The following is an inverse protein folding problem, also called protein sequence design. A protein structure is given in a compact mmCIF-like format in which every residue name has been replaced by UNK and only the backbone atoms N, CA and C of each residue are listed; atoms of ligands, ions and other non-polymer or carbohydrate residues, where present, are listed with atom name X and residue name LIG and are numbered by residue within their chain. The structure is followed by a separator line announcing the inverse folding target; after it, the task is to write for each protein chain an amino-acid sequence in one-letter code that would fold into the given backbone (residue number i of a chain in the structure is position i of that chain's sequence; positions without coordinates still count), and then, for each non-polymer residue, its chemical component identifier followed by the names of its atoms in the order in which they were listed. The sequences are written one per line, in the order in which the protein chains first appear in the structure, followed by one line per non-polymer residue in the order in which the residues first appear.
data_IF_701654936376
#
_entry.id   IF_701654936376
#
_cell.length_a   1.000
_cell.length_b   1.000
_cell.length_c   1.000
_cell.angle_alpha   90.00
_cell.angle_beta   90.00
_cell.angle_gamma   90.00
#
_symmetry.space_group_name_H-M   'P 1'
#
loop_
_entity.id
_entity.type
_entity.pdbx_description
1 polymer ?
#
# COMPACT_ATOMS: atom_id res chain seq x y z
N UNK A 1 -6.05 2.95 12.07
CA UNK A 1 -4.50 2.52 12.69
C UNK A 1 -4.82 1.17 12.59
N UNK A 2 -3.71 0.51 12.61
CA UNK A 2 -3.94 -1.28 12.56
C UNK A 2 -2.26 -1.40 13.38
N UNK A 3 -2.91 -2.38 14.31
CA UNK A 3 -2.13 -3.13 15.07
C UNK A 3 -1.41 -4.32 15.02
N UNK A 4 -0.13 -4.72 14.78
CA UNK A 4 0.15 -5.68 14.46
C UNK A 4 1.12 -6.55 15.86
N UNK A 5 0.87 -7.85 16.31
CA UNK A 5 1.17 -8.15 17.29
C UNK A 5 1.76 -10.10 16.61
N UNK A 6 3.25 -9.83 16.48
CA UNK A 6 3.80 -11.21 16.86
C UNK A 6 3.17 -12.49 15.65
N UNK A 7 3.31 -11.83 14.36
CA UNK A 7 2.82 -12.48 13.26
C UNK A 7 3.52 -13.49 13.09
N UNK A 8 2.72 -14.54 13.28
CA UNK A 8 3.58 -15.80 12.27
C UNK A 8 3.05 -16.62 11.12
N UNK A 9 3.24 -16.62 10.34
CA UNK A 9 3.00 -17.03 8.75
C UNK A 9 4.03 -18.52 8.22
N UNK A 10 3.29 -19.61 7.77
CA UNK A 10 4.08 -20.55 7.33
C UNK A 10 3.44 -21.21 5.80
N UNK A 11 4.59 -21.63 5.12
CA UNK A 11 3.09 -22.76 3.71
C UNK A 11 4.38 -23.84 3.99
N UNK A 12 3.57 -24.71 4.37
CA UNK A 12 4.61 -26.17 4.74
C UNK A 12 5.61 -26.03 5.45
N UNK A 13 6.60 -26.39 5.27
CA UNK A 13 8.14 -26.15 5.78
C UNK A 13 8.36 -24.89 5.80
N UNK A 14 8.00 -23.98 5.03
CA UNK A 14 8.52 -23.02 4.62
C UNK A 14 8.26 -21.66 5.74
N UNK A 15 8.97 -21.46 6.67
CA UNK A 15 8.56 -20.14 7.45
C UNK A 15 8.80 -18.78 7.06
N UNK A 16 7.59 -17.96 6.30
CA UNK A 16 7.79 -17.04 5.62
C UNK A 16 7.75 -15.24 6.64
N UNK A 17 6.67 -15.48 7.51
CA UNK A 17 6.67 -14.26 8.82
C UNK A 17 7.25 -15.14 10.06
N UNK A 18 7.99 -14.29 10.88
CA UNK A 18 8.71 -15.07 12.00
C UNK A 18 8.67 -14.00 13.05
N UNK A 19 7.12 -13.65 13.46
CA UNK A 19 7.50 -12.94 14.79
C UNK A 19 6.91 -11.52 14.50
N UNK A 20 6.28 -11.12 13.20
CA UNK A 20 5.94 -9.88 12.93
C UNK A 20 5.39 -8.92 14.12
N UNK A 21 5.90 -7.76 14.94
CA UNK A 21 5.14 -6.83 15.43
C UNK A 21 5.17 -5.61 14.69
N UNK A 22 3.56 -4.56 14.61
CA UNK A 22 4.10 -3.71 14.05
C UNK A 22 2.77 -2.41 14.08
N UNK A 23 3.14 -0.94 14.18
CA UNK A 23 2.05 -0.18 14.40
C UNK A 23 2.17 0.77 12.76
N UNK A 24 0.85 0.62 12.05
CA UNK A 24 0.32 1.12 10.93
C UNK A 24 -0.25 2.66 11.48
N UNK A 25 0.06 3.43 11.56
CA UNK A 25 -0.32 4.81 11.84
C UNK A 25 -1.58 5.37 10.58
N UNK A 26 -2.97 5.95 11.38
CA UNK A 26 -3.66 6.49 10.62
C UNK A 26 -3.07 8.23 10.39
N UNK A 27 -3.72 8.64 9.02
CA UNK A 27 -3.14 9.49 8.18
C UNK A 27 -2.27 9.60 7.77
N UNK A 28 -0.99 8.17 7.62
CA UNK A 28 0.28 8.67 7.34
C UNK A 28 0.43 7.29 6.37
N UNK A 29 1.18 7.67 5.60
CA UNK A 29 1.77 6.44 4.73
C UNK A 29 2.92 5.73 5.60
N UNK A 30 2.29 4.17 5.47
CA UNK A 30 3.18 3.31 6.16
C UNK A 30 3.81 2.15 4.96
N UNK A 31 5.26 2.94 5.32
CA UNK A 31 5.68 1.67 4.03
C UNK A 31 6.38 0.32 4.43
N UNK A 32 6.27 -0.94 3.92
CA UNK A 32 7.02 -1.99 4.17
C UNK A 32 8.14 -2.41 3.02
N UNK A 33 9.19 -2.19 3.50
CA UNK A 33 10.12 -2.51 1.76
C UNK A 33 11.12 -3.50 2.56
N UNK A 34 11.44 -3.99 1.66
CA UNK A 34 12.78 -5.56 1.85
C UNK A 34 13.28 -5.61 0.63
N UNK A 35 13.84 -6.87 0.65
CA UNK A 35 14.41 -7.08 -0.66
C UNK A 35 12.99 -8.54 -1.34
N UNK A 36 13.23 -8.77 -2.47
CA UNK A 36 12.14 -10.09 -3.10
C UNK A 36 12.26 -10.79 -2.15
N UNK A 37 10.92 -11.69 -1.85
CA UNK A 37 11.10 -12.78 -1.30
C UNK A 37 11.00 -12.75 0.25
N UNK A 38 11.09 -11.31 0.88
CA UNK A 38 11.30 -10.80 2.59
C UNK A 38 10.16 -10.98 3.35
N UNK A 39 8.96 -11.75 2.40
CA UNK A 39 7.68 -11.61 3.15
C UNK A 39 6.80 -10.86 2.81
N UNK A 40 7.50 -9.35 2.23
CA UNK A 40 6.42 -8.52 2.66
C UNK A 40 4.97 -7.98 1.54
N UNK A 41 4.78 -9.07 0.85
CA UNK A 41 3.24 -9.59 0.10
C UNK A 41 2.65 -10.35 1.28
N UNK A 42 2.99 -11.29 1.65
CA UNK A 42 2.31 -12.21 2.51
C UNK A 42 2.14 -11.59 4.05
N UNK A 43 2.88 -10.53 4.32
CA UNK A 43 2.79 -10.17 5.07
C UNK A 43 0.81 -8.68 4.86
N UNK A 44 1.35 -8.49 3.79
CA UNK A 44 0.30 -7.71 3.28
C UNK A 44 -1.14 -8.47 3.30
N UNK A 45 -0.82 -9.85 2.72
CA UNK A 45 -2.21 -10.87 2.76
C UNK A 45 -2.61 -11.08 3.95
N UNK A 46 -1.76 -10.89 5.05
CA UNK A 46 -1.94 -11.23 6.40
C UNK A 46 -3.25 -10.02 6.99
N UNK A 47 -2.68 -9.00 6.58
CA UNK A 47 -3.51 -7.54 6.84
C UNK A 47 -4.55 -7.61 6.32
N UNK A 48 -4.93 -8.22 5.09
CA UNK A 48 -6.82 -8.03 4.05
C UNK A 48 -7.18 -8.57 4.52
N UNK A 49 -6.62 -9.72 5.33
CA UNK A 49 -7.09 -11.08 6.00
C UNK A 49 -8.02 -12.10 5.22
N UNK A 50 -6.75 -11.93 4.00
CA UNK A 50 -6.58 -13.47 3.18
C UNK A 50 -5.47 -14.38 3.21
N UNK A 51 -4.77 -14.25 3.68
CA UNK A 51 -3.96 -15.16 4.82
C UNK A 51 -4.45 -14.77 6.53
N UNK A 52 -4.47 -16.36 6.97
CA UNK A 52 -4.78 -16.25 8.34
C UNK A 52 -3.51 -16.68 8.99
N UNK A 53 -2.83 -15.43 9.57
CA UNK A 53 -1.19 -16.14 10.60
C UNK A 53 -1.84 -17.28 11.50
N UNK A 54 -0.79 -18.09 11.82
CA UNK A 54 -0.71 -19.13 13.03
C UNK A 54 -0.57 -18.75 13.92
N UNK A 55 0.27 -17.50 14.72
CA UNK A 55 0.28 -16.95 15.82
C UNK A 55 0.07 -15.72 15.80
N UNK A 56 0.11 -15.13 16.73
CA UNK A 56 -0.43 -13.37 17.14
C UNK A 56 -1.62 -12.75 17.08
N UNK A 57 -1.61 -11.53 16.36
CA UNK A 57 -2.80 -10.88 16.25
C UNK A 57 -2.86 -9.75 15.31
N UNK A 58 -3.95 -9.57 14.86
CA UNK A 58 -3.77 -7.86 13.90
C UNK A 58 -5.34 -7.25 14.70
N UNK A 59 -5.42 -6.23 14.77
CA UNK A 59 -6.10 -5.13 15.24
C UNK A 59 -6.49 -4.30 14.72
N UNK A 60 -7.68 -3.91 14.53
CA UNK A 60 -8.13 -2.67 13.33
C UNK A 60 -9.26 -1.54 14.18
N UNK A 61 -8.83 -0.40 14.58
CA UNK A 61 -8.84 0.44 15.27
C UNK A 61 -9.52 -0.10 16.94
N UNK A 62 -8.52 -0.78 17.58
CA UNK A 62 -8.52 -1.63 18.90
C UNK A 62 -9.22 -3.27 18.88
N UNK A 63 -9.93 -3.31 17.81
CA UNK A 63 -11.02 -4.63 17.23
C UNK A 63 -9.75 -5.73 16.97
N UNK A 64 -10.18 -6.96 17.83
CA UNK A 64 -8.87 -7.84 17.03
C UNK A 64 -9.60 -8.90 15.84
N UNK A 65 -9.13 -9.01 14.71
CA UNK A 65 -9.99 -9.24 13.75
C UNK A 65 -10.08 -10.86 13.55
N UNK A 66 -9.62 -11.55 14.27
CA UNK A 66 -9.33 -13.06 14.65
C UNK A 66 -11.29 -13.34 15.43
N UNK A 67 -11.47 -12.47 16.48
CA UNK A 67 -12.82 -12.15 16.97
C UNK A 67 -13.96 -11.72 16.32
N UNK A 68 -13.60 -11.36 15.26
CA UNK A 68 -14.79 -10.82 14.04
C UNK A 68 -15.53 -11.98 13.78
N UNK A 69 -16.81 -11.91 13.71
CA UNK A 69 -17.99 -12.57 13.12
C UNK A 69 -17.47 -12.69 11.66
N UNK A 70 -17.61 -13.73 11.06
CA UNK A 70 -18.35 -13.51 9.14
C UNK A 70 -18.57 -12.02 8.81
N UNK A 71 -19.85 -11.63 8.76
CA UNK A 71 -20.47 -10.64 9.26
C UNK A 71 -19.86 -9.51 9.49
N UNK A 72 -18.79 -9.56 10.21
CA UNK A 72 -18.07 -8.10 10.73
C UNK A 72 -16.94 -8.27 9.74
N UNK A 73 -16.28 -9.28 9.15
CA UNK A 73 -14.64 -9.34 8.59
C UNK A 73 -15.34 -9.06 7.32
N UNK A 74 -16.92 -9.14 6.96
CA UNK A 74 -17.17 -8.44 5.45
C UNK A 74 -17.51 -7.18 5.43
N UNK A 75 -17.80 -6.64 6.58
CA UNK A 75 -18.36 -5.15 7.21
C UNK A 75 -16.91 -4.19 6.76
N UNK A 76 -15.73 -4.85 7.71
CA UNK A 76 -14.29 -4.42 7.72
C UNK A 76 -13.81 -4.43 6.14
N UNK A 77 -14.07 -5.43 5.71
CA UNK A 77 -13.71 -5.59 4.00
C UNK A 77 -13.66 -4.54 3.15
N UNK A 78 -14.93 -4.30 3.50
CA UNK A 78 -15.85 -2.96 2.80
C UNK A 78 -15.45 -1.76 3.06
N UNK A 79 -14.02 -1.83 4.37
CA UNK A 79 -13.38 -0.59 4.79
C UNK A 79 -11.96 -0.31 4.10
N UNK A 80 -11.64 -1.77 3.01
CA UNK A 80 -10.20 -1.61 3.11
C UNK A 80 -10.71 -1.70 1.53
N UNK A 81 -9.29 -0.64 0.70
CA UNK A 81 -9.19 -0.33 -0.40
C UNK A 81 -8.07 -1.46 -0.82
N UNK A 82 -7.66 -1.62 -1.83
CA UNK A 82 -6.57 -2.62 -2.60
C UNK A 82 -6.38 -2.26 -4.13
N UNK A 83 -4.49 -1.10 -3.83
CA UNK A 83 -3.99 -1.32 -5.16
C UNK A 83 -2.89 -2.31 -5.65
N UNK A 84 -3.28 -3.14 -6.66
CA UNK A 84 -2.93 -4.26 -7.32
C UNK A 84 -1.35 -4.49 -7.72
N UNK A 85 -0.05 -4.19 -7.84
CA UNK A 85 0.95 -4.38 -8.68
C UNK A 85 0.89 -4.21 -10.49
N UNK A 86 -0.26 -5.46 -10.72
CA UNK A 86 -0.66 -4.75 -12.13
C UNK A 86 -1.81 -4.22 -12.30
N UNK A 87 -2.25 -3.12 -11.44
CA UNK A 87 -3.65 -2.57 -10.96
C UNK A 87 -5.32 -3.62 -11.59
N UNK A 88 -5.30 -4.43 -11.74
CA UNK A 88 -5.81 -6.02 -11.40
C UNK A 88 -7.55 -5.46 -12.62
N UNK A 89 -7.22 -4.33 -13.28
CA UNK A 89 -8.29 -3.78 -13.77
C UNK A 89 -8.94 -4.74 -15.19
N UNK A 90 -10.48 -4.42 -14.86
CA UNK A 90 -11.39 -5.90 -15.50
C UNK A 90 -11.17 -5.05 -17.27
N UNK A 91 -10.56 -6.19 -17.99
CA UNK A 91 -9.88 -5.62 -19.59
C UNK A 91 -12.08 -5.40 -20.26
N UNK A 92 -12.65 -5.51 -20.09
CA UNK A 92 -14.02 -6.14 -20.21
C UNK A 92 -14.71 -4.92 -20.26
N UNK A 93 -14.45 -3.97 -18.91
CA UNK A 93 -15.12 -2.96 -18.40
C UNK A 93 -14.23 -1.51 -18.88
N UNK A 94 -15.10 -0.58 -18.98
CA UNK A 94 -14.38 1.10 -19.24
C UNK A 94 -14.04 1.35 -17.81
N UNK A 95 -13.27 2.33 -17.61
CA UNK A 95 -12.93 3.29 -16.86
C UNK A 95 -13.52 3.75 -15.73
N UNK A 96 -15.00 4.17 -16.01
CA UNK A 96 -15.90 4.24 -14.85
C UNK A 96 -16.64 3.02 -14.44
N UNK A 97 -17.11 2.18 -15.14
CA UNK A 97 -17.41 0.80 -14.67
C UNK A 97 -16.57 -0.05 -13.50
N UNK A 98 -14.92 0.08 -14.04
CA UNK A 98 -14.09 -0.47 -13.20
C UNK A 98 -14.11 0.26 -11.61
N UNK A 99 -14.36 1.56 -11.98
CA UNK A 99 -14.39 2.37 -10.72
C UNK A 99 -14.97 2.10 -9.68
N UNK A 100 -16.70 2.04 -10.65
CA UNK A 100 -18.12 1.82 -10.02
C UNK A 100 -18.35 0.67 -9.64
N UNK A 101 -17.32 -0.27 -9.92
CA UNK A 101 -17.79 -2.01 -9.46
C UNK A 101 -17.56 -1.95 -8.09
N UNK A 102 -16.84 -1.63 -7.15
CA UNK A 102 -17.27 -1.94 -5.63
C UNK A 102 -18.70 -0.87 -5.20
N UNK A 103 -19.38 0.00 -5.88
CA UNK A 103 -20.73 0.62 -5.61
C UNK A 103 -21.38 -0.52 -5.33
N UNK A 104 -21.75 -0.65 -6.88
CA UNK A 104 -22.47 -2.21 -7.14
C UNK A 104 -22.30 -3.32 -6.73
N UNK A 105 -21.39 -3.48 -6.12
CA UNK A 105 -21.25 -4.80 -5.58
C UNK A 105 -21.81 -4.53 -4.28
N UNK A 106 -21.63 -3.05 -3.04
CA UNK A 106 -21.72 -3.42 -1.95
C UNK A 106 -22.47 -2.29 -1.64
N UNK A 107 -23.35 -1.90 -2.43
CA UNK A 107 -23.97 -0.73 -1.87
C UNK A 107 -25.53 -0.62 -2.88
N UNK A 108 -26.41 0.45 -1.64
CA UNK A 108 -27.68 0.48 -2.36
C UNK A 108 -27.82 1.70 -2.63
N UNK A 109 -27.07 2.53 -3.08
CA UNK A 109 -27.00 3.63 -3.95
C UNK A 109 -27.71 3.38 -5.19
N UNK A 110 -28.29 5.08 -5.33
CA UNK A 110 -28.75 4.89 -7.01
C UNK A 110 -27.97 5.08 -7.70
N UNK A 111 -28.45 4.77 -8.94
CA UNK A 111 -26.91 4.95 -10.49
C UNK A 111 -26.88 6.48 -10.34
N UNK A 112 -27.47 7.75 -9.95
CA UNK A 112 -27.33 9.19 -9.85
C UNK A 112 -25.85 9.01 -8.98
N UNK A 113 -26.25 8.75 -7.07
CA UNK A 113 -25.10 8.95 -6.53
C UNK A 113 -24.03 8.03 -6.56
N UNK A 114 -24.24 6.83 -7.37
CA UNK A 114 -22.91 6.25 -7.54
C UNK A 114 -22.13 7.11 -9.15
N UNK A 115 -23.37 7.80 -9.94
CA UNK A 115 -22.31 8.39 -10.94
C UNK A 115 -21.32 9.67 -10.35
N UNK A 116 -22.50 10.20 -9.54
CA UNK A 116 -21.46 11.65 -8.88
C UNK A 116 -20.35 11.02 -8.09
N UNK A 117 -20.22 10.17 -7.24
CA UNK A 117 -19.39 9.19 -6.57
C UNK A 117 -17.81 8.58 -7.32
N UNK A 118 -18.37 8.31 -8.45
CA UNK A 118 -17.37 8.12 -9.99
C UNK A 118 -16.63 9.32 -10.67
N UNK A 119 -17.71 9.73 -10.80
CA UNK A 119 -16.83 11.40 -11.23
C UNK A 119 -16.11 12.12 -10.44
N UNK A 120 -16.28 12.04 -9.10
CA UNK A 120 -15.95 12.56 -8.10
C UNK A 120 -14.51 12.43 -8.13
N UNK A 121 -14.32 10.68 -7.82
CA UNK A 121 -13.12 9.94 -7.97
C UNK A 121 -12.34 10.15 -9.19
N UNK A 122 -12.87 9.96 -9.81
CA UNK A 122 -11.97 10.24 -10.91
C UNK A 122 -11.09 11.68 -11.28
N UNK A 123 -11.81 12.61 -11.18
CA UNK A 123 -11.83 14.41 -11.01
C UNK A 123 -10.45 14.28 -9.77
N UNK A 124 -10.69 13.46 -9.38
CA UNK A 124 -9.76 13.51 -7.97
C UNK A 124 -7.75 12.84 -8.45
N UNK A 125 -8.29 12.07 -8.81
CA UNK A 125 -6.97 10.88 -9.67
C UNK A 125 -6.72 12.02 -11.19
N UNK A 126 -7.37 13.21 -11.85
CA UNK A 126 -6.92 13.60 -12.62
C UNK A 126 -6.91 12.80 -14.16
N UNK A 127 -8.66 12.31 -14.16
CA UNK A 127 -8.61 11.54 -14.99
C UNK A 127 -10.50 11.42 -15.54
N UNK A 128 -10.33 12.93 -15.81
CA UNK A 128 -11.70 13.92 -16.63
C UNK A 128 -12.21 12.91 -17.72
N UNK A 129 -11.26 12.96 -18.65
CA UNK A 129 -11.79 12.36 -20.23
C UNK A 129 -11.75 10.96 -20.51
N UNK A 130 -11.51 10.41 -19.22
CA UNK A 130 -11.17 8.49 -19.98
C UNK A 130 -12.72 7.73 -19.27
N UNK A 131 -13.43 8.23 -19.15
CA UNK A 131 -14.83 7.03 -18.63
C UNK A 131 -15.24 6.30 -19.50
N UNK A 132 -15.76 6.55 -20.65
CA UNK A 132 -15.73 5.69 -22.02
C UNK A 132 -14.87 4.93 -22.20
N UNK A 133 -13.02 4.71 -21.93
CA UNK A 133 -12.20 4.16 -22.32
C UNK A 133 -12.03 2.89 -21.54
N UNK A 134 -11.17 2.08 -22.51
CA UNK A 134 -10.96 1.04 -21.77
C UNK A 134 -9.37 0.31 -21.16
N UNK A 135 -9.20 -0.32 -20.21
CA UNK A 135 -7.63 -0.24 -19.97
C UNK A 135 -6.94 -0.32 -21.17
N UNK A 136 -7.29 -1.04 -22.07
CA UNK A 136 -6.42 -1.16 -23.05
C UNK A 136 -6.07 -0.03 -24.12
N UNK A 137 -6.77 1.02 -24.22
CA UNK A 137 -6.57 2.24 -24.41
C UNK A 137 -6.43 3.20 -23.25
N UNK A 138 -5.72 2.94 -22.34
CA UNK A 138 -5.58 3.93 -21.74
C UNK A 138 -3.63 3.51 -21.29
N UNK A 139 -2.23 4.71 -20.88
CA UNK A 139 -1.73 4.43 -20.52
C UNK A 139 -1.14 3.68 -19.52
N UNK A 140 -0.02 2.99 -18.79
CA UNK A 140 0.35 2.42 -17.22
C UNK A 140 -0.39 2.93 -15.99
N UNK A 141 0.24 4.37 -16.58
CA UNK A 141 0.29 5.50 -15.66
C UNK A 141 -1.21 5.72 -15.04
N UNK A 142 -2.38 6.14 -16.46
CA UNK A 142 -3.75 5.94 -16.36
C UNK A 142 -4.16 5.06 -15.60
N UNK A 143 -3.47 3.31 -15.81
CA UNK A 143 -4.38 2.43 -14.94
C UNK A 143 -4.06 2.43 -13.75
N UNK A 144 -2.45 2.89 -13.28
CA UNK A 144 -2.46 3.14 -11.74
C UNK A 144 -3.77 4.08 -11.32
N UNK A 145 -3.57 5.12 -11.99
CA UNK A 145 -4.63 5.93 -11.50
C UNK A 145 -6.14 5.50 -11.25
N UNK A 146 -6.78 4.60 -12.48
CA UNK A 146 -8.03 3.98 -12.13
C UNK A 146 -8.19 2.99 -11.08
N UNK A 147 -6.80 2.52 -11.18
CA UNK A 147 -6.41 1.37 -9.95
C UNK A 147 -7.01 1.79 -8.39
N UNK A 148 -6.28 3.37 -8.18
CA UNK A 148 -6.47 3.56 -6.80
C UNK A 148 -7.82 5.02 -7.27
N UNK A 149 -8.34 5.22 -8.12
CA UNK A 149 -10.10 5.48 -7.87
C UNK A 149 -10.73 5.02 -7.62
N UNK A 150 -10.46 3.38 -7.89
CA UNK A 150 -11.63 2.26 -7.70
C UNK A 150 -11.38 1.80 -6.01
N UNK A 151 -10.18 1.60 -5.91
CA UNK A 151 -10.04 1.32 -4.49
C UNK A 151 -10.21 2.32 -3.50
N UNK A 152 -10.77 3.84 -3.62
CA UNK A 152 -11.07 4.69 -2.83
C UNK A 152 -12.71 5.32 -2.92
N UNK A 153 -13.30 4.64 -4.37
CA UNK A 153 -14.52 4.76 -3.98
C UNK A 153 -15.16 4.61 -3.02
N UNK A 154 -15.13 3.47 -2.35
CA UNK A 154 -15.72 3.34 -1.33
C UNK A 154 -15.76 4.09 0.08
N UNK A 155 -14.48 5.43 -0.15
CA UNK A 155 -14.06 5.94 1.14
C UNK A 155 -13.74 4.88 1.64
N UNK A 156 -12.51 4.16 1.49
CA UNK A 156 -12.10 3.12 2.57
C UNK A 156 -11.36 4.30 4.15
N UNK A 157 -11.18 3.16 5.30
CA UNK A 157 -10.23 3.51 6.34
C UNK A 157 -9.06 2.76 6.33
N UNK A 158 -8.88 1.94 5.47
CA UNK A 158 -7.67 1.53 4.99
C UNK A 158 -7.17 1.29 4.10
N UNK A 159 -6.17 2.24 3.04
CA UNK A 159 -6.08 1.51 1.90
C UNK A 159 -4.61 0.82 1.57
N UNK A 160 -4.54 -0.11 1.27
CA UNK A 160 -2.97 -1.30 0.71
C UNK A 160 -2.98 -0.95 -0.21
N UNK A 161 -1.44 -0.56 -0.40
CA UNK A 161 -0.91 -1.32 -2.39
C UNK A 161 0.17 -1.97 -2.11
N UNK A 162 0.39 -2.92 -3.03
CA UNK A 162 1.62 -3.71 -2.92
C UNK A 162 2.25 -3.31 -4.51
N UNK A 163 2.94 -2.48 -4.28
CA UNK A 163 4.41 -2.05 -5.11
C UNK A 163 3.17 -1.22 -6.61
N UNK A 164 2.65 -0.07 -6.25
CA UNK A 164 1.87 0.78 -7.04
C UNK A 164 2.26 1.41 -8.26
N UNK A 165 3.55 1.82 -8.46
CA UNK A 165 4.23 2.16 -9.03
C UNK A 165 5.06 1.32 -9.53
N UNK A 166 5.56 0.35 -9.60
CA UNK A 166 6.10 -0.61 -10.51
C UNK A 166 5.90 -0.84 -11.81
N UNK A 167 6.68 -0.74 -12.96
CA UNK A 167 6.21 -0.56 -14.57
C UNK A 167 6.55 0.34 -14.98
N UNK A 168 6.48 1.49 -14.44
CA UNK A 168 6.24 3.10 -14.31
C UNK A 168 7.81 3.60 -14.41
N UNK A 169 7.59 4.71 -15.61
CA UNK A 169 8.94 5.60 -15.86
C UNK A 169 9.01 6.75 -14.23
N UNK A 170 10.43 6.85 -13.86
CA UNK A 170 10.24 7.86 -12.68
C UNK A 170 9.76 8.78 -12.33
N UNK A 171 9.39 9.50 -13.40
CA UNK A 171 8.53 10.80 -13.25
C UNK A 171 7.20 10.78 -12.88
N UNK A 172 6.60 9.43 -13.43
CA UNK A 172 5.16 9.02 -13.51
C UNK A 172 5.07 8.41 -11.98
N UNK A 173 6.33 7.50 -11.45
CA UNK A 173 6.32 7.05 -10.49
C UNK A 173 6.09 7.63 -9.33
N UNK A 174 6.27 9.10 -9.18
CA UNK A 174 6.47 9.79 -8.36
C UNK A 174 5.12 10.42 -8.13
N UNK A 175 4.54 10.86 -9.16
CA UNK A 175 3.06 11.33 -9.56
C UNK A 175 1.96 10.38 -8.61
N UNK A 176 2.23 8.81 -8.44
CA UNK A 176 1.62 8.13 -8.30
C UNK A 176 1.65 8.11 -6.33
N UNK A 177 2.97 8.14 -6.11
CA UNK A 177 3.70 8.15 -4.77
C UNK A 177 2.51 9.37 -4.13
N UNK A 178 2.90 10.66 -4.70
CA UNK A 178 2.21 11.57 -4.13
C UNK A 178 0.81 11.49 -4.08
N UNK A 179 -0.01 11.28 -5.16
CA UNK A 179 -0.87 10.94 -5.21
C UNK A 179 -1.96 9.97 -3.98
N UNK A 180 -1.24 8.92 -3.55
CA UNK A 180 -1.64 8.24 -2.65
C UNK A 180 -1.14 8.84 -1.24
N UNK A 181 -0.10 9.82 -0.93
CA UNK A 181 0.16 10.27 0.29
C UNK A 181 -0.86 11.65 0.49
N UNK A 182 -0.98 12.14 -0.41
CA UNK A 182 -2.31 13.36 -0.74
C UNK A 182 -3.50 12.49 -0.22
N UNK A 183 -4.08 11.74 -0.49
CA UNK A 183 -5.24 10.98 -0.22
C UNK A 183 -5.46 10.47 0.75
N UNK A 184 -4.43 9.86 1.41
CA UNK A 184 -3.96 9.58 2.60
C UNK A 184 -4.12 10.56 3.80
N UNK A 185 -3.81 11.97 3.71
CA UNK A 185 -3.40 12.94 4.44
C UNK A 185 -4.94 13.81 4.82
N UNK A 186 -5.56 13.94 3.54
CA UNK A 186 -6.80 14.29 2.76
C UNK A 186 -7.95 14.13 3.02
N UNK A 187 -8.07 12.10 3.31
CA UNK A 187 -9.21 11.40 4.31
C UNK A 187 -8.81 10.74 5.40
N UNK A 188 -7.62 11.22 5.72
CA UNK A 188 -7.39 10.62 7.34
C UNK A 188 -7.05 8.86 7.47
N UNK A 189 -6.72 8.12 6.08
CA UNK A 189 -6.75 7.03 5.75
C UNK A 189 -5.66 6.35 6.18
N UNK A 190 -5.23 5.27 6.91
CA UNK A 190 -4.12 4.07 7.52
C UNK A 190 -3.54 3.57 5.98
N UNK A 191 -2.89 4.37 5.42
CA UNK A 191 -2.48 3.54 3.97
C UNK A 191 -1.37 2.49 4.32
N UNK A 192 -1.32 1.30 3.93
CA UNK A 192 0.23 0.71 3.66
C UNK A 192 0.92 0.40 2.36
N UNK A 193 1.99 0.63 2.50
CA UNK A 193 2.70 0.53 0.92
C UNK A 193 3.49 -0.61 0.83
N UNK A 194 3.41 -1.60 0.19
CA UNK A 194 4.68 -2.63 -0.28
C UNK A 194 5.41 -1.98 -0.95
N UNK A 195 6.85 -2.12 -0.99
CA UNK A 195 7.70 -1.11 -2.11
C UNK A 195 8.97 -1.94 -1.68
N UNK A 196 9.97 -1.75 -3.20
CA UNK A 196 11.26 -2.15 -3.15
C UNK A 196 11.90 -0.69 -3.48
N UNK A 197 11.45 0.36 -4.11
CA UNK A 197 11.77 1.62 -4.72
C UNK A 197 12.30 2.59 -3.35
N UNK A 198 13.11 2.43 -3.48
CA UNK A 198 14.24 3.68 -2.64
C UNK A 198 13.79 5.25 -2.95
N UNK A 199 13.34 5.81 -4.13
CA UNK A 199 12.52 6.81 -4.32
C UNK A 199 11.29 7.23 -3.74
N UNK A 200 10.26 6.08 -3.72
CA UNK A 200 8.92 5.95 -2.76
C UNK A 200 9.58 5.87 -1.46
N UNK A 201 10.19 5.30 -1.07
CA UNK A 201 10.73 5.77 0.28
C UNK A 201 11.35 6.89 0.87
N UNK A 202 11.89 7.69 0.23
CA UNK A 202 12.60 8.66 0.37
C UNK A 202 11.22 10.05 0.12
N UNK A 203 10.39 9.98 -0.47
CA UNK A 203 9.24 11.14 -0.77
C UNK A 203 8.28 10.52 -0.01
N UNK A 204 7.55 9.59 0.13
CA UNK A 204 6.75 9.59 0.74
C UNK A 204 6.51 8.54 2.07
N UNK A 205 7.75 8.03 2.48
CA UNK A 205 7.92 7.39 3.72
C UNK A 205 7.58 7.55 4.87
N UNK A 206 6.61 7.85 5.51
CA UNK A 206 6.31 8.58 6.91
C UNK A 206 6.30 7.80 8.11
N UNK A 207 6.20 6.52 7.58
CA UNK A 207 6.77 5.14 8.64
C UNK A 207 7.15 4.13 7.82
N UNK A 208 8.00 3.66 8.53
CA UNK A 208 8.97 2.80 7.33
C UNK A 208 9.20 1.39 8.23
N UNK A 209 8.66 -0.25 7.63
CA UNK A 209 9.22 -1.27 7.98
C UNK A 209 9.91 -1.98 7.23
N UNK A 210 11.34 -2.35 7.72
CA UNK A 210 11.81 -3.41 6.80
C UNK A 210 11.86 -4.62 7.09
N UNK A 211 11.68 -5.82 6.37
CA UNK A 211 11.56 -6.85 6.32
C UNK A 211 12.86 -7.52 5.60
N UNK A 212 13.40 -8.40 6.58
CA UNK A 212 14.51 -9.28 6.15
C UNK A 212 14.34 -10.73 6.32
N UNK A 213 14.38 -11.48 5.64
CA UNK A 213 14.02 -13.81 6.04
C UNK A 213 12.83 -13.48 6.82
N UNK A 214 11.59 -12.74 6.94
CA UNK A 214 10.41 -12.73 7.64
C UNK A 214 10.57 -12.24 8.79
N UNK A 215 11.69 -11.66 9.21
CA UNK A 215 11.57 -10.69 10.61
C UNK A 215 11.61 -9.26 10.17
N UNK A 216 11.69 -8.36 11.08
CA UNK A 216 11.59 -6.95 10.78
C UNK A 216 12.55 -6.93 11.27
N UNK A 217 13.74 -6.32 10.59
CA UNK A 217 14.88 -5.75 10.98
C UNK A 217 15.26 -4.31 11.80
N UNK A 218 14.54 -3.67 11.42
CA UNK A 218 14.10 -1.91 11.73
C UNK A 218 13.10 -1.27 11.36
N UNK A 219 12.61 -0.27 11.73
CA UNK A 219 11.44 0.70 11.83
C UNK A 219 12.01 1.95 12.25
N UNK A 220 11.44 2.79 10.77
CA UNK A 220 11.69 4.20 11.41
C UNK A 220 10.90 5.18 10.61
N UNK A 221 11.62 6.31 10.16
CA UNK A 221 11.43 7.24 8.82
C UNK A 221 11.60 7.61 7.74
N UNK A 222 11.52 8.16 6.71
CA UNK A 222 12.59 8.23 5.84
C UNK A 222 13.74 9.43 6.26
N UNK A 223 13.48 9.91 6.90
CA UNK A 223 14.64 10.62 7.60
C UNK A 223 15.59 10.06 8.48
N UNK A 224 15.47 8.92 9.25
CA UNK A 224 15.81 8.18 10.04
C UNK A 224 16.69 7.03 9.36
N UNK A 225 16.30 6.31 8.22
CA UNK A 225 16.51 5.38 7.39
C UNK A 225 18.07 5.37 6.75
N UNK A 226 18.49 6.72 6.27
CA UNK A 226 19.71 7.28 6.13
C UNK A 226 20.37 7.65 6.97
N UNK A 227 20.61 7.66 8.68
CA UNK A 227 21.34 7.63 9.50
C UNK A 227 21.21 6.38 10.36
N UNK A 228 20.73 5.70 10.15
CA UNK A 228 20.74 4.06 11.27
C UNK A 228 21.94 3.40 10.90
N UNK A 229 22.72 3.19 11.72
CA UNK A 229 23.59 2.00 11.94
C UNK A 229 23.43 0.37 11.57
N UNK A 230 22.33 0.19 11.45
CA UNK A 230 21.89 -1.14 11.08
C UNK A 230 22.37 -1.64 9.86
N UNK A 231 23.22 -2.79 9.89
CA UNK A 231 23.86 -3.10 9.28
C UNK A 231 22.81 -3.96 7.84
N UNK A 232 21.47 -4.24 8.15
CA UNK A 232 21.00 -4.95 7.37
C UNK A 232 19.97 -3.99 6.51
N UNK A 233 19.86 -3.01 7.04
CA UNK A 233 19.19 -1.56 6.10
C UNK A 233 20.13 -1.02 5.21
N UNK A 234 21.22 -0.51 5.59
CA UNK A 234 22.42 0.24 5.20
C UNK A 234 22.77 -0.99 3.69
N UNK A 235 23.06 -1.87 4.07
CA UNK A 235 23.32 -2.90 2.84
C UNK A 235 22.22 -3.06 1.46
N UNK A 236 20.69 -2.89 2.15
CA UNK A 236 19.42 -2.33 1.54
C UNK A 236 19.68 -1.33 0.70
N UNK A 237 19.32 -0.27 1.38
CA UNK A 237 19.50 1.08 0.89
C UNK A 237 20.58 1.38 0.30
N UNK A 238 22.07 1.31 0.39
CA UNK A 238 23.17 1.50 -0.23
C UNK A 238 23.82 0.46 -1.33
N UNK A 239 22.77 -0.11 -2.07
CA UNK A 239 22.96 -1.20 -3.23
C UNK A 239 23.07 -0.92 -4.12
N UNK A 240 23.18 0.38 -4.07
CA UNK A 240 23.42 1.08 -5.23
C UNK A 240 24.00 1.79 -5.15
N UNK A 241 25.36 2.55 -6.36
CA UNK A 241 26.11 3.14 -6.42
C UNK A 241 25.62 4.55 -6.29
N UNK A 242 24.14 5.23 -6.77
CA UNK A 242 24.28 6.85 -6.54
C UNK A 242 23.98 6.69 -4.70
N UNK A 243 23.28 5.93 -4.02
CA UNK A 243 23.02 5.53 -2.75
C UNK A 243 24.21 5.72 -1.80
N UNK A 244 25.39 4.86 -2.57
CA UNK A 244 26.60 4.81 -1.86
C UNK A 244 27.16 6.37 -1.45
N UNK A 245 27.24 7.35 -2.72
CA UNK A 245 27.46 8.60 -2.89
C UNK A 245 26.89 9.11 -1.92
N UNK A 246 25.19 9.66 -1.43
CA UNK A 246 24.63 9.94 -0.86
C UNK A 246 25.17 9.80 0.44
N UNK A 247 25.78 8.22 1.05
CA UNK A 247 26.07 8.11 2.10
C UNK A 247 27.47 8.80 2.43
N UNK A 248 28.46 9.01 1.27
CA UNK A 248 29.95 9.47 1.63
C UNK A 248 29.56 11.04 1.73
N UNK A 249 28.37 11.97 1.27
CA UNK A 249 28.26 12.92 1.59
C UNK A 249 27.84 13.48 3.13
N UNK A 250 26.73 12.56 3.13
CA UNK A 250 26.27 12.65 4.73
C UNK A 250 27.10 12.63 5.77
N UNK A 251 28.33 11.61 5.90
CA UNK A 251 29.01 10.99 6.39
C UNK A 251 30.21 12.43 6.67
N UNK A 252 30.52 12.90 5.17
CA UNK A 252 32.09 14.26 5.15
C UNK A 252 30.94 15.43 6.18
N UNK A 253 29.71 15.80 6.08
CA UNK A 253 29.04 16.42 6.39
C UNK A 253 29.24 16.77 8.00
N UNK A 254 29.35 15.57 8.54
CA UNK A 254 29.59 14.87 10.10
C UNK A 254 30.79 15.47 10.87
N UNK A 255 32.14 15.40 9.57
CA UNK A 255 33.16 15.44 10.16
C UNK A 255 33.78 16.80 10.01
#
# INVERSE_FOLDING_TARGET
MIEVDNIHKSFGDNHVLKGISALFEQGKTNLIIGQSGSGKTVFLKCLLGLFVPEEGSICYSGTRYSELSTREKSDLRQEMGMVFQGSALFDSMTVEENVRFPLDMFTKQTTVEMKERVDFVLERVNLIDAHHKYPAEISGGMQKRVAIARAIVMKPKYLFCDEPNSGLDPKTAILIDNLIQEITQEYNITTVINTHDMNSVMEIGEKIIFLKNGLKEWEGTNKEIFKTDNQAVTDFVYSSELFKKVRQMYIEERN
#
